data_IF_393252394516
#
_entry.id   IF_393252394516
#
_cell.length_a   1.000
_cell.length_b   1.000
_cell.length_c   1.000
_cell.angle_alpha   90.00
_cell.angle_beta   90.00
_cell.angle_gamma   90.00
#
_symmetry.space_group_name_H-M   'P 1'
#
loop_
_entity.id
_entity.type
_entity.pdbx_description
1 polymer ?
#
# COMPACT_ATOMS: atom_id res chain seq x y z
N UNK A 1 -41.19 5.02 22.08
CA UNK A 1 -39.89 5.49 22.31
C UNK A 1 -40.12 5.54 20.50
N UNK A 2 -40.42 6.51 19.88
CA UNK A 2 -40.06 7.20 18.76
C UNK A 2 -38.77 7.60 18.59
N UNK A 3 -37.67 6.80 17.15
CA UNK A 3 -36.79 6.82 16.79
C UNK A 3 -36.73 8.26 16.14
N UNK A 4 -36.77 9.66 15.95
CA UNK A 4 -36.24 10.57 15.10
C UNK A 4 -35.70 10.40 14.50
N UNK A 5 -35.80 9.74 12.95
CA UNK A 5 -35.14 9.77 11.82
C UNK A 5 -34.95 11.26 11.11
N UNK A 6 -33.66 11.97 11.37
CA UNK A 6 -33.71 13.22 11.01
C UNK A 6 -33.46 12.78 9.46
N UNK A 7 -34.29 14.02 8.96
CA UNK A 7 -34.71 13.92 7.21
C UNK A 7 -32.99 14.24 6.49
N UNK A 8 -33.01 13.65 5.49
CA UNK A 8 -31.81 13.75 5.02
C UNK A 8 -31.45 15.42 4.16
N UNK A 9 -32.39 16.16 4.19
CA UNK A 9 -32.41 18.42 4.42
C UNK A 9 -32.12 18.56 5.84
N UNK A 10 -32.02 17.37 6.60
CA UNK A 10 -31.42 18.34 8.36
C UNK A 10 -30.11 17.75 8.30
N UNK A 11 -29.72 16.58 7.49
CA UNK A 11 -28.46 15.92 8.06
C UNK A 11 -27.64 17.23 7.39
N UNK A 12 -28.19 17.62 6.07
CA UNK A 12 -27.01 18.75 5.24
C UNK A 12 -27.27 20.58 6.09
N UNK A 13 -28.64 20.66 6.57
CA UNK A 13 -29.05 21.72 7.40
C UNK A 13 -29.28 22.81 6.02
N UNK A 14 -30.29 22.56 5.16
CA UNK A 14 -31.06 23.21 4.22
C UNK A 14 -32.06 22.83 3.97
N UNK A 15 -33.08 23.63 3.19
CA UNK A 15 -34.55 23.30 3.65
C UNK A 15 -34.62 22.05 2.29
N UNK A 16 -36.28 21.94 2.36
CA UNK A 16 -36.58 21.03 1.01
C UNK A 16 -36.55 21.80 0.21
N UNK A 17 -36.88 23.07 0.14
CA UNK A 17 -37.05 23.76 -1.03
C UNK A 17 -35.45 24.49 -1.81
N UNK A 18 -34.25 23.94 -1.04
CA UNK A 18 -33.21 24.41 -1.45
C UNK A 18 -33.02 23.94 -2.71
N UNK A 19 -32.32 24.34 -3.66
CA UNK A 19 -31.63 24.43 -5.20
C UNK A 19 -30.30 23.55 -5.21
N UNK A 20 -30.38 22.75 -6.01
CA UNK A 20 -28.98 22.00 -6.65
C UNK A 20 -27.19 22.43 -6.09
N UNK A 21 -27.56 23.91 -6.03
CA UNK A 21 -26.96 24.31 -5.84
C UNK A 21 -26.43 24.88 -4.62
N UNK A 22 -27.29 25.16 -4.16
CA UNK A 22 -27.12 25.28 -2.12
C UNK A 22 -27.31 23.99 -1.77
N UNK A 23 -27.76 22.91 -2.06
CA UNK A 23 -27.24 21.47 -1.39
C UNK A 23 -25.84 21.17 -1.61
N UNK A 24 -25.08 21.82 -3.07
CA UNK A 24 -23.69 21.62 -3.12
C UNK A 24 -22.75 22.28 -1.84
N UNK A 25 -23.08 23.41 -1.76
CA UNK A 25 -22.59 24.34 -1.04
C UNK A 25 -22.56 23.83 0.35
N UNK A 26 -23.83 23.39 0.61
CA UNK A 26 -23.82 22.94 2.06
C UNK A 26 -23.12 21.85 2.39
N UNK A 27 -23.00 20.87 1.25
CA UNK A 27 -22.27 19.72 1.32
C UNK A 27 -20.83 20.06 1.82
N UNK A 28 -20.42 20.79 0.93
CA UNK A 28 -18.72 21.04 0.84
C UNK A 28 -18.33 21.60 2.04
N UNK A 29 -18.88 22.45 2.23
CA UNK A 29 -19.21 23.33 3.98
C UNK A 29 -18.59 22.38 5.20
N UNK A 30 -19.95 21.38 5.02
CA UNK A 30 -20.10 19.99 5.96
C UNK A 30 -18.77 19.33 5.72
N UNK A 31 -18.49 18.92 4.77
CA UNK A 31 -17.79 18.01 4.59
C UNK A 31 -15.87 18.15 5.00
N UNK A 32 -16.05 19.54 4.72
CA UNK A 32 -14.38 20.30 5.14
C UNK A 32 -14.79 20.36 6.84
N UNK A 33 -15.46 20.49 7.43
CA UNK A 33 -15.41 20.92 8.76
C UNK A 33 -15.74 19.56 9.75
N UNK A 34 -15.98 18.42 8.78
CA UNK A 34 -15.96 17.04 9.15
C UNK A 34 -15.22 15.69 8.58
N UNK A 35 -14.15 16.28 7.63
CA UNK A 35 -13.62 15.30 7.05
C UNK A 35 -12.44 14.84 8.11
N UNK A 36 -12.29 13.66 7.99
CA UNK A 36 -11.45 12.48 9.06
C UNK A 36 -10.28 13.34 9.00
N UNK A 37 -9.45 12.96 7.64
CA UNK A 37 -7.96 14.14 7.72
C UNK A 37 -8.04 15.28 8.89
N UNK A 38 -9.15 16.01 9.21
CA UNK A 38 -8.98 17.26 10.07
C UNK A 38 -9.26 16.98 11.40
N UNK A 39 -9.66 15.79 11.81
CA UNK A 39 -10.13 15.18 12.68
C UNK A 39 -12.09 15.34 13.19
N UNK A 40 -12.39 15.22 12.02
CA UNK A 40 -14.14 15.15 12.20
C UNK A 40 -14.45 13.72 12.48
N UNK A 41 -15.67 14.00 12.61
CA UNK A 41 -16.17 12.74 13.25
C UNK A 41 -16.53 11.77 11.81
N UNK A 42 -16.36 10.72 11.75
CA UNK A 42 -16.72 9.85 10.70
C UNK A 42 -17.64 9.78 10.15
N UNK A 43 -18.79 9.12 11.67
CA UNK A 43 -20.32 8.95 11.67
C UNK A 43 -20.96 10.19 11.24
N UNK A 44 -20.77 11.20 11.80
CA UNK A 44 -21.17 12.72 11.04
C UNK A 44 -21.21 13.24 9.22
N UNK A 45 -19.48 12.68 8.91
CA UNK A 45 -19.51 12.66 7.35
C UNK A 45 -20.17 11.69 6.98
N UNK A 46 -20.24 10.44 6.82
CA UNK A 46 -20.42 9.86 6.72
C UNK A 46 -22.71 9.84 6.01
N UNK A 47 -23.47 9.96 6.95
CA UNK A 47 -24.64 10.88 6.79
C UNK A 47 -24.79 12.18 5.69
N UNK A 48 -23.76 13.13 5.72
CA UNK A 48 -23.75 14.24 5.14
C UNK A 48 -23.60 13.80 4.08
N UNK A 49 -22.21 12.97 3.49
CA UNK A 49 -22.16 12.21 2.24
C UNK A 49 -23.46 11.36 1.87
N UNK A 50 -24.33 10.73 2.77
CA UNK A 50 -25.29 10.22 1.95
C UNK A 50 -26.09 11.08 1.52
N UNK A 51 -26.85 11.86 2.13
CA UNK A 51 -27.58 13.18 1.99
C UNK A 51 -27.27 13.61 0.76
N UNK A 52 -26.26 14.09 0.43
CA UNK A 52 -25.93 14.52 -0.21
C UNK A 52 -26.16 13.88 -1.53
N UNK A 53 -25.97 12.62 -1.55
CA UNK A 53 -25.96 11.38 -3.05
C UNK A 53 -27.42 10.89 -3.24
N UNK A 54 -28.18 11.67 -2.34
CA UNK A 54 -29.29 11.35 -2.52
C UNK A 54 -30.09 12.69 -3.38
N UNK A 55 -29.52 13.72 -2.40
CA UNK A 55 -30.85 14.93 -2.90
C UNK A 55 -29.64 16.04 -3.93
N UNK A 56 -28.56 15.33 -4.26
CA UNK A 56 -27.90 15.89 -5.62
C UNK A 56 -28.39 15.53 -7.37
N UNK A 57 -29.27 14.51 -6.70
CA UNK A 57 -29.69 13.67 -8.06
C UNK A 57 -31.54 13.93 -8.35
N UNK A 58 -31.73 14.65 -8.58
CA UNK A 58 -33.09 14.84 -9.31
C UNK A 58 -34.04 13.73 -9.35
N UNK A 59 -33.58 12.61 -9.65
CA UNK A 59 -34.75 11.73 -9.64
C UNK A 59 -34.43 10.88 -8.51
N UNK A 60 -33.27 10.74 -7.86
CA UNK A 60 -33.33 10.60 -6.53
C UNK A 60 -33.82 11.30 -5.54
N UNK A 61 -34.01 12.65 -5.80
CA UNK A 61 -34.47 13.80 -4.62
C UNK A 61 -36.12 12.92 -4.84
N UNK A 62 -36.66 13.48 -6.11
CA UNK A 62 -38.29 13.15 -6.37
C UNK A 62 -38.42 11.79 -5.71
N UNK A 63 -37.87 10.59 -5.89
CA UNK A 63 -38.07 9.03 -4.94
C UNK A 63 -38.28 9.34 -3.79
N UNK A 64 -36.78 9.96 -3.22
CA UNK A 64 -37.10 10.03 -2.20
C UNK A 64 -38.29 11.45 -1.37
N UNK A 65 -38.85 12.34 -2.25
CA UNK A 65 -39.94 13.39 -1.34
C UNK A 65 -41.05 12.19 -1.66
N UNK A 66 -41.06 11.53 -2.55
CA UNK A 66 -42.51 10.85 -2.99
C UNK A 66 -42.67 9.76 -1.87
N UNK A 67 -42.00 9.02 -1.34
CA UNK A 67 -41.51 7.76 -0.14
C UNK A 67 -41.71 8.05 1.00
N UNK A 68 -41.44 9.73 1.26
CA UNK A 68 -41.62 10.00 2.54
C UNK A 68 -39.96 9.80 3.60
N UNK A 69 -38.99 9.60 3.04
CA UNK A 69 -37.76 8.93 3.99
C UNK A 69 -38.18 7.70 4.49
N UNK A 70 -39.19 6.78 4.41
CA UNK A 70 -39.05 5.44 4.84
C UNK A 70 -38.46 4.59 3.78
N UNK A 71 -37.45 4.08 3.95
CA UNK A 71 -36.55 3.40 3.17
C UNK A 71 -37.72 2.10 2.65
N UNK A 72 -37.54 1.60 1.07
CA UNK A 72 -38.21 0.49 0.67
C UNK A 72 -37.56 -0.80 1.32
N UNK A 73 -39.00 -1.78 1.59
CA UNK A 73 -38.83 -2.95 2.53
C UNK A 73 -37.29 -3.88 1.41
N UNK A 74 -36.61 -4.01 1.56
CA UNK A 74 -35.48 -4.64 0.65
C UNK A 74 -34.59 -4.22 0.79
N UNK A 75 -33.29 -4.76 1.17
CA UNK A 75 -32.36 -4.19 1.83
C UNK A 75 -31.59 -3.71 0.69
N UNK A 76 -31.26 -2.64 0.46
CA UNK A 76 -30.29 -1.96 -0.71
C UNK A 76 -29.31 -1.66 0.47
N UNK A 77 -28.19 -2.92 -0.19
CA UNK A 77 -26.96 -2.99 0.57
C UNK A 77 -26.07 -1.85 0.29
N UNK A 78 -25.99 -0.82 1.12
CA UNK A 78 -24.79 0.46 1.19
C UNK A 78 -23.17 -0.02 0.10
N UNK A 79 -23.08 -1.46 0.24
CA UNK A 79 -21.71 -1.92 -0.21
C UNK A 79 -21.75 -1.81 -1.78
N UNK A 80 -22.93 -2.39 -1.90
CA UNK A 80 -23.18 -2.44 -3.61
C UNK A 80 -23.24 -0.61 -3.77
N UNK A 81 -23.85 -0.12 -3.46
CA UNK A 81 -24.32 1.30 -3.63
C UNK A 81 -22.49 2.16 -3.79
N UNK A 82 -21.88 1.70 -2.72
CA UNK A 82 -20.46 1.87 -3.38
C UNK A 82 -19.57 1.64 -4.35
N UNK A 83 -19.77 0.50 -4.41
CA UNK A 83 -19.21 -0.45 -5.87
C UNK A 83 -19.65 0.51 -7.46
N UNK A 84 -20.76 0.66 -7.21
CA UNK A 84 -21.30 1.53 -8.16
C UNK A 84 -20.73 2.38 -8.86
N UNK A 85 -20.45 3.55 -7.05
CA UNK A 85 -20.46 5.02 -8.02
C UNK A 85 -19.27 5.50 -7.79
N UNK A 86 -18.36 4.35 -7.38
CA UNK A 86 -16.77 4.13 -8.10
C UNK A 86 -16.49 4.38 -9.60
N UNK A 87 -17.36 4.01 -10.26
CA UNK A 87 -17.23 3.94 -11.58
C UNK A 87 -17.29 5.68 -12.41
N UNK A 88 -18.28 6.17 -11.88
CA UNK A 88 -18.65 7.49 -11.89
C UNK A 88 -18.07 8.90 -11.89
N UNK A 89 -17.00 9.01 -11.35
CA UNK A 89 -16.03 9.79 -11.02
C UNK A 89 -14.55 9.11 -11.50
N UNK A 90 -14.73 9.44 -12.86
CA UNK A 90 -13.04 9.05 -13.62
C UNK A 90 -12.19 9.08 -13.46
N UNK A 91 -11.84 8.34 -11.97
CA UNK A 91 -10.74 8.04 -11.50
C UNK A 91 -10.60 6.55 -11.39
N UNK A 92 -10.35 5.83 -12.25
CA UNK A 92 -9.93 4.26 -12.06
C UNK A 92 -9.00 4.59 -10.82
N UNK A 93 -9.61 3.77 -9.58
CA UNK A 93 -8.94 3.75 -8.19
C UNK A 93 -8.31 2.40 -9.09
N UNK A 94 -6.95 2.76 -8.75
CA UNK A 94 -6.39 1.58 -9.01
C UNK A 94 -6.75 0.62 -8.44
N UNK A 95 -7.25 -1.11 -8.80
CA UNK A 95 -7.17 -2.01 -8.37
C UNK A 95 -6.26 -1.87 -7.03
N UNK A 96 -6.68 -2.52 -5.72
CA UNK A 96 -5.87 -2.19 -4.79
C UNK A 96 -4.90 -3.39 -5.19
N UNK A 97 -3.39 -3.58 -5.94
CA UNK A 97 -2.44 -4.22 -6.09
C UNK A 97 -1.85 -4.81 -4.79
N UNK A 98 -2.31 -6.00 -4.43
CA UNK A 98 -1.37 -6.38 -3.30
C UNK A 98 -0.68 -6.26 -3.46
N UNK A 99 -0.02 -5.30 -1.98
CA UNK A 99 1.38 -4.61 -2.04
C UNK A 99 1.82 -5.75 -0.92
N UNK A 100 2.69 -5.92 -1.51
CA UNK A 100 3.35 -7.47 -0.39
C UNK A 100 4.76 -7.10 0.13
N UNK A 101 5.02 -6.67 1.22
CA UNK A 101 6.35 -6.13 1.74
C UNK A 101 7.14 -7.87 1.65
N UNK A 102 8.29 -7.03 1.36
CA UNK A 102 9.49 -7.84 1.36
C UNK A 102 10.30 -7.36 2.63
N UNK A 103 11.00 -8.08 3.56
CA UNK A 103 11.90 -7.38 4.40
C UNK A 103 13.18 -7.88 3.81
N UNK A 104 13.56 -6.90 4.10
CA UNK A 104 15.56 -7.01 3.87
C UNK A 104 16.50 -6.67 4.84
N UNK A 105 17.64 -6.96 5.13
CA UNK A 105 18.46 -6.28 5.71
C UNK A 105 19.50 -5.24 5.04
N UNK A 106 20.34 -4.85 5.48
CA UNK A 106 21.67 -3.90 5.31
C UNK A 106 22.51 -5.11 5.08
N UNK A 107 22.62 -5.92 5.86
CA UNK A 107 23.45 -7.18 5.12
C UNK A 107 23.39 -7.96 3.30
N UNK A 108 22.08 -8.28 3.51
CA UNK A 108 21.13 -8.51 1.79
C UNK A 108 21.63 -7.34 0.70
N UNK A 109 21.79 -5.92 1.30
CA UNK A 109 21.78 -5.16 0.22
C UNK A 109 23.68 -4.47 -0.16
N UNK A 110 24.45 -4.83 1.36
CA UNK A 110 25.50 -5.07 1.19
C UNK A 110 26.00 -5.81 -0.14
N UNK A 111 25.95 -7.23 0.48
CA UNK A 111 26.13 -8.25 -0.65
C UNK A 111 25.34 -8.47 -1.97
N UNK A 112 24.08 -7.38 -2.31
CA UNK A 112 23.77 -7.42 -3.27
C UNK A 112 22.97 -9.36 -3.21
N UNK A 113 22.27 -9.40 -2.35
CA UNK A 113 21.73 -10.83 -2.29
C UNK A 113 20.84 -11.02 -3.41
N UNK A 114 20.51 -12.40 -3.32
CA UNK A 114 19.24 -12.76 -4.28
C UNK A 114 18.42 -13.39 -3.24
N UNK A 115 17.09 -12.75 -3.71
CA UNK A 115 15.85 -13.12 -2.33
C UNK A 115 15.22 -14.37 -2.80
N UNK A 116 14.78 -15.24 -2.14
CA UNK A 116 14.15 -16.52 -3.60
C UNK A 116 12.78 -16.12 -2.34
N UNK A 117 11.23 -16.57 -3.20
CA UNK A 117 10.55 -16.18 -2.47
C UNK A 117 9.72 -16.78 -3.14
N UNK A 118 8.19 -17.85 -2.45
CA UNK A 118 7.50 -18.79 -2.82
C UNK A 118 6.20 -17.95 -2.66
N UNK A 119 5.88 -17.44 -3.57
CA UNK A 119 4.23 -16.90 -3.90
C UNK A 119 3.32 -17.60 -4.36
N UNK A 120 1.76 -17.67 -3.53
CA UNK A 120 0.80 -18.27 -3.82
C UNK A 120 0.02 -17.24 -4.81
N UNK A 121 -0.61 -17.48 -5.82
CA UNK A 121 -1.77 -16.16 -6.56
C UNK A 121 -2.66 -17.03 -7.10
N UNK A 122 -3.61 -16.15 -7.23
CA UNK A 122 -4.41 -16.39 -8.35
C UNK A 122 -4.78 -16.11 -9.71
N UNK A 123 -4.33 -16.98 -10.75
CA UNK A 123 -4.15 -16.55 -12.32
C UNK A 123 -5.58 -16.76 -12.53
N UNK A 124 -5.82 -16.04 -13.84
CA UNK A 124 -7.02 -16.32 -14.63
C UNK A 124 -7.22 -17.57 -15.37
N UNK A 125 -8.37 -18.38 -14.93
CA UNK A 125 -7.96 -19.50 -15.61
C UNK A 125 -7.90 -19.52 -17.22
N UNK A 126 -6.70 -20.21 -17.65
CA UNK A 126 -6.97 -19.90 -19.24
C UNK A 126 -7.85 -21.02 -19.91
N UNK A 127 -8.52 -22.02 -19.41
CA UNK A 127 -9.85 -22.16 -20.30
C UNK A 127 -11.23 -21.31 -20.28
N UNK A 128 -11.03 -20.33 -19.18
CA UNK A 128 -11.76 -19.68 -19.14
C UNK A 128 -11.87 -18.54 -19.96
N UNK A 129 -10.56 -18.12 -19.89
CA UNK A 129 -10.42 -16.59 -20.94
C UNK A 129 -10.23 -16.95 -22.22
N UNK A 130 -10.07 -18.33 -23.03
CA UNK A 130 -10.42 -18.69 -24.20
C UNK A 130 -11.44 -18.23 -25.06
N UNK A 131 -11.88 -18.04 -26.27
CA UNK A 131 -13.00 -17.91 -26.85
C UNK A 131 -13.63 -19.14 -27.20
N UNK A 132 -15.27 -19.17 -27.08
CA UNK A 132 -15.98 -19.91 -27.16
C UNK A 132 -15.76 -20.99 -28.38
N UNK A 133 -15.62 -22.13 -28.51
CA UNK A 133 -15.62 -23.05 -29.65
C UNK A 133 -16.64 -22.90 -30.72
N UNK A 134 -18.05 -22.77 -30.10
CA UNK A 134 -18.84 -22.61 -31.14
C UNK A 134 -19.38 -21.64 -31.54
N UNK A 135 -19.29 -20.52 -31.04
CA UNK A 135 -19.51 -19.56 -31.56
C UNK A 135 -18.84 -18.50 -32.13
N UNK A 136 -16.87 -18.77 -31.76
CA UNK A 136 -16.05 -18.12 -32.29
C UNK A 136 -15.76 -16.78 -31.44
N UNK A 137 -16.39 -16.99 -30.46
CA UNK A 137 -16.33 -15.62 -29.81
C UNK A 137 -17.79 -14.55 -29.92
N UNK A 138 -18.23 -14.92 -30.89
CA UNK A 138 -19.77 -13.99 -30.69
C UNK A 138 -20.80 -13.99 -30.05
N UNK A 139 -20.62 -14.99 -29.33
CA UNK A 139 -21.83 -15.44 -27.76
C UNK A 139 -23.15 -15.44 -28.98
N UNK A 140 -23.44 -15.34 -29.97
CA UNK A 140 -24.60 -16.25 -30.74
C UNK A 140 -24.34 -17.08 -31.83
N UNK A 141 -25.65 -17.42 -32.33
CA UNK A 141 -25.86 -18.46 -33.11
C UNK A 141 -27.01 -17.68 -34.15
N UNK A 142 -26.73 -17.70 -35.45
CA UNK A 142 -27.97 -17.50 -36.37
C UNK A 142 -28.27 -18.66 -36.82
N UNK A 143 -29.24 -18.21 -36.46
CA UNK A 143 -30.24 -19.80 -37.23
C UNK A 143 -30.97 -18.89 -38.47
N UNK A 144 -31.06 -19.64 -39.23
CA UNK A 144 -31.96 -19.15 -40.95
C UNK A 144 -32.84 -19.76 -40.80
N UNK A 145 -34.12 -19.16 -40.36
CA UNK A 145 -35.77 -20.01 -40.82
C UNK A 145 -36.38 -19.28 -41.72
N UNK A 146 -35.58 -19.73 -43.19
CA UNK A 146 -36.56 -19.46 -44.75
C UNK A 146 -35.79 -18.03 -44.69
N UNK A 147 -36.46 -17.09 -45.07
CA UNK A 147 -36.24 -15.49 -45.58
C UNK A 147 -35.18 -14.79 -43.88
N UNK A 148 -35.77 -15.51 -42.46
CA UNK A 148 -35.62 -14.63 -41.88
C UNK A 148 -34.65 -15.09 -40.69
N UNK A 149 -33.47 -14.45 -40.66
CA UNK A 149 -31.97 -14.75 -39.67
C UNK A 149 -32.59 -14.46 -37.79
N UNK A 150 -32.83 -15.17 -37.24
CA UNK A 150 -32.97 -15.26 -35.70
C UNK A 150 -31.70 -15.48 -35.02
N UNK A 151 -31.38 -14.41 -34.26
CA UNK A 151 -30.15 -14.37 -33.65
C UNK A 151 -30.40 -15.11 -31.98
N UNK A 152 -30.45 -16.35 -31.88
CA UNK A 152 -30.17 -16.67 -30.33
C UNK A 152 -28.35 -16.86 -29.50
N UNK A 153 -28.57 -16.91 -28.48
CA UNK A 153 -27.59 -16.52 -27.26
C UNK A 153 -26.82 -17.90 -27.91
N UNK A 154 -25.30 -18.24 -27.39
CA UNK A 154 -24.69 -19.74 -27.91
C UNK A 154 -25.09 -20.28 -26.72
N UNK A 155 -25.18 -21.68 -26.80
CA UNK A 155 -25.78 -22.69 -25.70
C UNK A 155 -24.83 -23.13 -24.70
N UNK A 156 -23.04 -23.28 -25.27
CA UNK A 156 -22.31 -23.16 -24.97
C UNK A 156 -21.94 -22.14 -24.01
N UNK A 157 -21.83 -21.07 -24.25
CA UNK A 157 -20.93 -19.85 -23.47
C UNK A 157 -22.24 -19.31 -23.18
N UNK A 158 -23.62 -19.27 -23.19
CA UNK A 158 -24.74 -18.28 -22.79
C UNK A 158 -24.74 -17.08 -23.23
N UNK A 159 -24.59 -16.68 -24.05
CA UNK A 159 -24.25 -15.13 -24.74
C UNK A 159 -22.96 -14.46 -24.48
N UNK A 160 -21.93 -15.10 -23.59
CA UNK A 160 -20.80 -14.50 -23.42
C UNK A 160 -19.44 -14.21 -23.90
N UNK A 161 -19.66 -15.34 -24.89
CA UNK A 161 -18.37 -15.39 -26.38
C UNK A 161 -17.48 -16.03 -25.91
N UNK A 162 -16.93 -16.18 -24.76
CA UNK A 162 -15.60 -16.71 -23.76
C UNK A 162 -16.42 -17.70 -22.83
N UNK A 163 -15.35 -18.71 -21.97
CA UNK A 163 -15.91 -19.20 -21.17
C UNK A 163 -17.09 -20.48 -21.04
N UNK A 164 -17.07 -21.70 -21.80
CA UNK A 164 -17.36 -22.65 -21.91
C UNK A 164 -18.24 -22.88 -20.31
N UNK A 165 -19.84 -23.62 -20.68
CA UNK A 165 -20.16 -24.04 -19.61
C UNK A 165 -19.60 -25.29 -19.26
N UNK A 166 -19.82 -25.02 -17.40
CA UNK A 166 -18.96 -25.99 -16.80
C UNK A 166 -17.36 -26.29 -17.05
N UNK A 167 -16.37 -25.05 -16.79
CA UNK A 167 -14.78 -25.33 -16.95
C UNK A 167 -14.56 -25.83 -14.99
N UNK A 168 -14.29 -26.99 -15.07
CA UNK A 168 -14.12 -28.20 -14.21
C UNK A 168 -12.32 -27.88 -13.67
N UNK A 169 -12.11 -26.70 -14.28
CA UNK A 169 -10.14 -26.68 -13.82
C UNK A 169 -10.04 -25.83 -13.26
N UNK A 170 -11.32 -24.64 -12.88
CA UNK A 170 -11.46 -23.47 -11.71
C UNK A 170 -12.76 -23.73 -10.84
N UNK A 171 -12.99 -24.65 -11.03
CA UNK A 171 -14.82 -25.04 -10.21
C UNK A 171 -15.43 -23.55 -10.51
N UNK A 172 -15.71 -23.05 -11.69
CA UNK A 172 -16.37 -21.83 -11.85
C UNK A 172 -15.71 -21.00 -11.14
N UNK A 173 -14.72 -20.72 -10.97
CA UNK A 173 -14.76 -19.56 -10.36
C UNK A 173 -14.02 -18.79 -11.13
N UNK A 174 -13.24 -19.18 -12.10
CA UNK A 174 -12.76 -18.21 -13.20
C UNK A 174 -10.96 -17.94 -12.91
N UNK A 175 -10.62 -18.93 -11.70
CA UNK A 175 -9.08 -18.20 -11.27
C UNK A 175 -8.41 -19.93 -10.77
N UNK A 176 -7.61 -19.85 -10.75
CA UNK A 176 -7.03 -20.94 -10.25
C UNK A 176 -5.33 -20.46 -9.64
N UNK A 177 -5.50 -21.22 -8.55
CA UNK A 177 -4.30 -21.18 -7.26
C UNK A 177 -3.20 -21.80 -8.20
N UNK A 178 -2.29 -20.89 -8.19
CA UNK A 178 -0.54 -21.35 -8.63
C UNK A 178 0.28 -20.85 -7.30
N UNK A 179 1.56 -21.70 -7.25
CA UNK A 179 2.72 -21.59 -6.34
C UNK A 179 3.66 -21.18 -7.47
N UNK A 180 4.62 -20.80 -7.46
CA UNK A 180 5.76 -20.01 -8.10
C UNK A 180 6.58 -19.45 -7.30
N UNK A 181 8.02 -20.24 -7.54
CA UNK A 181 9.00 -19.50 -6.87
C UNK A 181 10.09 -18.66 -7.35
N UNK A 182 10.00 -17.55 -7.06
CA UNK A 182 10.47 -16.37 -7.87
C UNK A 182 11.56 -15.43 -7.15
N UNK A 183 12.62 -15.16 -7.78
CA UNK A 183 13.81 -14.71 -7.07
C UNK A 183 14.24 -13.46 -7.52
N UNK A 184 14.27 -12.59 -6.69
CA UNK A 184 14.37 -10.76 -6.66
C UNK A 184 15.98 -10.40 -6.40
N UNK A 185 16.64 -9.85 -7.20
CA UNK A 185 17.79 -9.52 -6.74
C UNK A 185 17.65 -8.00 -6.23
N UNK A 186 18.16 -7.99 -4.91
CA UNK A 186 19.29 -6.55 -4.63
C UNK A 186 19.96 -6.46 -4.58
N UNK A 187 19.65 -4.59 -4.82
CA UNK A 187 21.06 -4.28 -5.46
C UNK A 187 21.75 -3.43 -4.68
N UNK A 188 22.06 -2.40 -4.84
CA UNK A 188 23.22 -1.76 -3.95
C UNK A 188 22.48 -0.24 -3.37
N UNK A 189 21.99 -0.28 -4.52
CA UNK A 189 20.86 1.22 -4.19
C UNK A 189 19.63 1.09 -3.76
N UNK A 190 18.99 0.21 -3.54
CA UNK A 190 17.92 -0.71 -3.05
C UNK A 190 17.54 0.29 -1.87
N UNK A 191 15.85 0.82 -1.60
CA UNK A 191 15.72 1.67 -0.92
C UNK A 191 14.23 1.11 -0.70
N UNK A 192 14.45 1.52 0.73
CA UNK A 192 13.37 1.05 1.47
C UNK A 192 12.20 1.86 1.33
N UNK A 193 10.87 1.18 0.81
CA UNK A 193 9.61 1.62 0.11
C UNK A 193 9.51 0.88 -1.44
N UNK A 194 11.28 1.13 -1.75
CA UNK A 194 10.84 0.36 -3.49
C UNK A 194 9.90 -0.44 -4.09
N UNK A 195 9.67 -0.38 -5.11
CA UNK A 195 8.57 -1.00 -5.40
C UNK A 195 8.84 -1.78 -6.99
N UNK A 196 9.00 -3.37 -6.73
CA UNK A 196 9.08 -4.51 -7.89
C UNK A 196 7.85 -4.94 -8.05
N UNK A 197 7.55 -4.61 -9.45
CA UNK A 197 6.23 -5.25 -9.92
C UNK A 197 6.59 -6.67 -10.78
N UNK A 198 5.92 -7.48 -10.56
CA UNK A 198 6.37 -9.23 -11.60
C UNK A 198 5.17 -9.07 -12.50
N UNK A 199 5.42 -8.31 -13.78
CA UNK A 199 4.34 -8.19 -14.93
C UNK A 199 3.59 -9.42 -14.78
N UNK A 200 3.83 -10.61 -14.89
CA UNK A 200 3.31 -11.99 -15.29
C UNK A 200 2.48 -12.15 -14.38
N UNK A 201 1.94 -11.73 -12.74
CA UNK A 201 1.42 -12.36 -11.82
C UNK A 201 0.99 -10.96 -11.80
N UNK A 202 0.93 -9.67 -12.00
CA UNK A 202 0.28 -8.92 -11.72
C UNK A 202 0.32 -8.09 -9.62
N UNK A 203 1.95 -8.94 -9.43
CA UNK A 203 1.82 -8.88 -7.61
C UNK A 203 2.61 -7.58 -7.82
N UNK A 204 2.77 -6.62 -6.93
CA UNK A 204 3.85 -5.46 -6.68
C UNK A 204 4.21 -5.86 -5.27
N UNK A 205 6.20 -6.53 -5.43
CA UNK A 205 6.81 -5.98 -4.05
C UNK A 205 7.20 -4.67 -3.56
N UNK A 206 7.07 -4.62 -2.45
CA UNK A 206 7.39 -3.56 -1.52
C UNK A 206 8.53 -3.64 -0.79
N UNK A 207 9.87 -2.82 -0.92
CA UNK A 207 11.05 -3.31 0.15
C UNK A 207 10.63 -3.07 1.42
N UNK A 208 11.07 -3.53 2.33
CA UNK A 208 11.14 -3.08 3.53
C UNK A 208 12.36 -3.37 4.56
N UNK A 209 13.23 -2.17 4.55
CA UNK A 209 14.36 -2.40 5.23
C UNK A 209 14.55 -2.31 6.84
N UNK A 210 14.82 -3.68 7.18
CA UNK A 210 14.92 -3.51 9.05
C UNK A 210 15.88 -3.13 9.13
N UNK A 211 15.41 -2.78 10.47
CA UNK A 211 16.62 -1.54 10.79
C UNK A 211 18.04 -2.46 11.48
N UNK A 212 19.23 -2.03 11.50
CA UNK A 212 20.43 -2.48 11.91
C UNK A 212 20.80 -2.02 13.39
N UNK A 213 20.74 -3.13 13.96
CA UNK A 213 21.46 -2.73 15.69
C UNK A 213 22.16 -1.99 16.08
N UNK A 214 23.75 -2.33 14.89
CA UNK A 214 25.06 -1.02 14.90
C UNK A 214 24.79 -0.20 13.78
N UNK A 215 24.45 -0.26 12.65
CA UNK A 215 24.73 1.03 11.70
C UNK A 215 22.92 1.56 11.18
N UNK A 216 22.99 3.15 11.44
CA UNK A 216 22.37 3.64 10.16
C UNK A 216 22.92 3.75 8.91
N UNK A 217 21.41 3.00 7.84
CA UNK A 217 21.99 4.13 6.70
C UNK A 217 21.36 5.61 6.01
N UNK A 218 22.55 6.21 5.15
CA UNK A 218 21.84 7.13 4.68
C UNK A 218 22.33 7.61 3.56
N UNK A 219 21.76 7.13 2.33
CA UNK A 219 22.42 6.74 1.23
C UNK A 219 22.95 5.56 0.77
N UNK A 220 24.44 6.14 0.75
CA UNK A 220 25.28 4.86 0.65
C UNK A 220 26.09 4.50 1.67
N UNK A 221 26.21 5.91 2.59
CA UNK A 221 26.57 6.22 3.79
C UNK A 221 26.49 5.18 5.24
N UNK A 222 26.90 5.06 5.80
CA UNK A 222 26.83 4.22 7.00
C UNK A 222 27.20 5.15 8.40
N UNK A 223 26.20 4.73 9.37
CA UNK A 223 26.37 5.73 10.26
C UNK A 223 26.52 4.67 11.73
N UNK A 224 27.49 5.06 12.37
CA UNK A 224 27.70 4.10 13.62
C UNK A 224 27.95 4.86 14.80
N UNK A 225 27.16 4.39 15.91
CA UNK A 225 27.80 4.53 16.69
C UNK A 225 28.45 3.75 18.11
N UNK A 226 29.57 4.44 18.66
CA UNK A 226 30.53 3.54 19.12
C UNK A 226 30.94 4.26 20.95
N UNK A 227 30.42 3.52 21.98
CA UNK A 227 30.79 4.04 23.32
C UNK A 227 31.99 3.79 23.74
N UNK A 228 32.73 4.85 23.58
CA UNK A 228 34.39 4.69 24.21
C UNK A 228 34.59 5.59 25.93
N UNK A 229 35.09 4.86 26.31
CA UNK A 229 35.56 5.78 28.01
C UNK A 229 36.49 6.66 27.86
N UNK A 230 35.82 7.92 28.59
CA UNK A 230 36.98 9.27 28.54
C UNK A 230 38.14 8.72 28.62
N UNK A 231 38.86 7.93 29.16
CA UNK A 231 40.46 7.74 29.04
C UNK A 231 40.56 7.44 28.06
N UNK A 232 40.14 5.61 27.04
CA UNK A 232 40.67 5.60 26.04
C UNK A 232 40.36 7.01 24.74
N UNK A 233 39.55 7.70 25.18
CA UNK A 233 39.31 8.93 23.85
C UNK A 233 40.64 9.68 24.13
N UNK A 234 41.29 9.92 25.14
CA UNK A 234 42.28 10.65 25.43
C UNK A 234 43.61 10.26 24.85
N UNK A 235 43.88 8.80 25.59
CA UNK A 235 45.01 8.47 25.19
C UNK A 235 45.06 7.39 23.74
N UNK A 236 43.73 7.30 23.12
CA UNK A 236 43.88 6.27 22.22
C UNK A 236 43.45 4.81 22.64
N UNK A 237 42.97 3.93 21.58
CA UNK A 237 42.35 2.83 21.79
C UNK A 237 42.50 2.21 20.16
N UNK A 238 42.72 0.56 20.25
CA UNK A 238 42.37 0.29 19.59
C UNK A 238 40.96 -0.61 19.01
N UNK A 239 40.24 -0.19 18.19
CA UNK A 239 38.78 -0.29 18.37
C UNK A 239 38.48 -1.56 16.85
N UNK A 240 37.30 -2.05 17.12
CA UNK A 240 37.63 -3.13 16.05
C UNK A 240 35.89 -3.34 15.84
N UNK A 241 35.40 -2.70 14.81
CA UNK A 241 34.27 -2.31 14.61
C UNK A 241 33.62 -3.59 13.82
N UNK A 242 32.41 -3.65 13.96
CA UNK A 242 31.96 -5.00 13.20
C UNK A 242 31.23 -4.53 12.15
N UNK A 243 31.66 -4.95 10.70
CA UNK A 243 31.21 -4.47 9.49
C UNK A 243 30.79 -5.57 8.53
N UNK A 244 30.26 -5.22 7.56
CA UNK A 244 29.89 -6.74 6.30
C UNK A 244 30.98 -6.83 5.92
N UNK A 245 31.64 -6.60 5.38
CA UNK A 245 33.25 -6.84 4.98
C UNK A 245 33.87 -7.69 5.86
N UNK A 246 33.74 -7.85 6.61
CA UNK A 246 34.50 -8.17 8.17
C UNK A 246 34.51 -7.56 8.86
N UNK A 247 35.60 -7.62 10.46
CA UNK A 247 35.68 -6.63 11.66
C UNK A 247 36.65 -5.36 11.03
N UNK A 248 36.47 -4.33 11.17
CA UNK A 248 37.17 -3.22 10.77
C UNK A 248 38.18 -2.56 12.48
N UNK A 249 39.92 -2.75 12.10
CA UNK A 249 40.39 -2.47 13.23
C UNK A 249 40.28 -0.72 12.87
N UNK A 250 40.07 0.06 13.96
CA UNK A 250 40.85 1.28 13.69
C UNK A 250 41.55 1.65 15.01
N UNK A 251 42.43 3.00 14.88
CA UNK A 251 43.14 3.19 15.57
C UNK A 251 42.43 4.82 16.23
N UNK A 252 42.02 4.97 17.46
CA UNK A 252 41.63 6.27 17.32
C UNK A 252 42.42 7.65 17.96
N UNK A 253 44.08 7.21 18.13
CA UNK A 253 45.03 8.06 17.69
C UNK A 253 45.08 8.45 16.23
N UNK A 254 44.48 8.11 14.94
CA UNK A 254 44.34 8.66 13.46
C UNK A 254 43.38 10.12 13.75
N UNK A 255 42.74 9.97 14.64
CA UNK A 255 41.54 11.07 14.86
C UNK A 255 41.80 12.42 15.66
N UNK A 256 43.26 11.52 16.30
CA UNK A 256 43.43 13.22 17.38
C UNK A 256 42.51 12.68 18.67
N UNK A 257 42.13 13.84 19.30
CA UNK A 257 41.42 14.64 20.23
C UNK A 257 40.28 14.29 19.76
N UNK A 258 39.11 13.38 20.41
CA UNK A 258 37.88 13.10 19.85
C UNK A 258 36.65 13.78 20.35
N UNK A 259 36.15 14.49 19.60
CA UNK A 259 35.02 15.10 19.91
C UNK A 259 33.72 14.54 19.68
N UNK A 260 33.06 14.24 20.72
CA UNK A 260 31.63 13.62 20.88
C UNK A 260 30.52 14.19 20.04
N UNK A 261 30.79 15.25 19.53
CA UNK A 261 29.73 16.07 18.40
C UNK A 261 30.45 15.87 17.21
N UNK A 262 31.27 15.58 16.85
CA UNK A 262 32.05 15.14 15.51
C UNK A 262 31.93 13.85 14.88
N UNK A 263 31.49 13.71 13.54
CA UNK A 263 31.12 12.51 12.97
C UNK A 263 32.71 12.17 12.01
N UNK A 264 33.44 11.24 12.22
CA UNK A 264 34.47 10.84 11.81
C UNK A 264 34.32 9.37 10.94
N UNK A 265 35.08 10.59 9.68
CA UNK A 265 34.62 9.88 8.21
C UNK A 265 36.15 8.57 8.14
N UNK A 266 35.64 7.28 7.75
CA UNK A 266 36.48 6.37 7.13
C UNK A 266 35.96 6.12 5.92
N UNK A 267 36.77 6.29 4.67
CA UNK A 267 36.72 6.24 3.51
C UNK A 267 36.27 4.58 2.94
N UNK A 268 35.66 4.68 1.94
CA UNK A 268 35.08 3.40 1.30
C UNK A 268 34.92 2.78 2.13
N UNK A 269 34.36 2.48 3.14
CA UNK A 269 33.79 1.73 4.00
C UNK A 269 32.35 1.66 4.26
N UNK A 270 31.75 2.79 3.70
CA UNK A 270 29.96 2.42 3.82
C UNK A 270 29.29 1.35 3.19
N UNK A 271 27.99 1.58 2.31
CA UNK A 271 27.75 0.95 1.67
C UNK A 271 28.90 1.01 0.01
N UNK A 272 28.08 0.00 -1.14
CA UNK A 272 29.32 0.72 -2.35
C UNK A 272 29.45 2.06 -3.08
N UNK A 273 30.34 2.25 -2.44
CA UNK A 273 30.87 3.37 -3.72
C UNK A 273 30.53 5.00 -2.39
N UNK A 274 30.13 3.87 -1.23
CA UNK A 274 29.88 4.74 0.01
C UNK A 274 31.36 4.85 1.82
N UNK A 275 30.97 6.11 2.54
CA UNK A 275 31.89 6.08 3.70
C UNK A 275 31.28 5.39 4.71
N UNK A 276 31.84 5.38 6.13
CA UNK A 276 31.20 5.33 6.91
C UNK A 276 31.41 6.38 8.15
N UNK A 277 30.82 6.77 8.71
CA UNK A 277 31.00 8.10 9.20
C UNK A 277 30.71 7.27 10.95
N UNK A 278 31.79 7.63 12.39
CA UNK A 278 31.76 6.59 13.44
C UNK A 278 31.57 8.17 14.75
N UNK A 279 30.49 7.75 15.42
CA UNK A 279 30.14 8.74 16.38
C UNK A 279 30.88 8.38 17.36
N UNK A 280 31.70 8.61 17.92
CA UNK A 280 32.29 8.62 19.55
C UNK A 280 31.38 9.36 20.65
N UNK A 281 30.91 8.13 21.46
CA UNK A 281 30.25 8.52 22.58
C UNK A 281 31.13 8.38 23.68
N UNK A 282 31.85 9.53 24.32
CA UNK A 282 32.73 9.06 25.48
C UNK A 282 32.27 9.34 26.78
N UNK A 283 31.79 7.85 27.33
CA UNK A 283 31.40 7.73 29.12
C UNK A 283 32.70 8.40 29.80
N UNK A 284 31.72 9.37 30.66
CA UNK A 284 32.95 9.68 31.85
C UNK A 284 32.61 9.31 33.07
N UNK A 285 33.58 9.61 33.80
CA UNK A 285 33.78 8.36 35.06
C UNK A 285 32.51 8.96 35.82
N UNK A 286 31.60 8.36 37.07
CA UNK A 286 30.72 9.07 38.04
C UNK A 286 31.77 8.88 38.74
N UNK A 287 31.10 10.32 39.25
CA UNK A 287 31.52 11.34 40.34
C UNK A 287 31.73 10.73 41.88
N UNK A 288 33.17 10.68 41.69
CA UNK A 288 33.50 10.11 43.52
C UNK A 288 34.62 8.24 42.82
N UNK A 289 34.28 8.39 41.57
CA UNK A 289 35.65 7.15 41.10
C UNK A 289 36.37 7.87 40.96
N UNK A 290 37.57 7.34 42.14
CA UNK A 290 39.54 7.80 41.94
C UNK A 290 40.21 6.70 41.10
N UNK A 291 39.62 6.25 40.10
CA UNK A 291 40.29 5.32 39.17
C UNK A 291 41.02 6.40 37.78
N UNK A 292 41.15 7.83 37.96
CA UNK A 292 42.04 8.65 37.09
C UNK A 292 43.50 7.86 37.30
N UNK A 293 44.19 6.44 36.94
CA UNK A 293 45.61 6.32 36.66
C UNK A 293 46.03 6.95 34.85
N UNK A 294 46.25 8.43 35.25
CA UNK A 294 46.93 8.86 34.27
C UNK A 294 48.27 7.98 34.33
N UNK A 295 48.87 7.77 33.35
CA UNK A 295 50.20 6.95 33.21
C UNK A 295 50.60 7.95 32.29
#
# INVERSE_FOLDING_TARGET
MHRYTMSLYEDLGVSKDASPDDIKKAYRKLAMKHHPDKGGDPDAFKKISHAHDVLSDDAKRQNYDMTGGEGMPGGFDMSSLFKNMGGMFGGQMPSKETEHPINITLDDIYHENKKKLRVDWMKNCPICTTTCRQCKGAGMHALQLGPMVIQQPCPECEGKGKSPKGCKDCDHKKKIREVRDITIDIGADTRHGERIQVQDMGITFVFSIIDHKDFTRIGRDLHYKVQISFIDSVNGTILTIPHFSGPIKLSTQDFGILDPRQEYKVSGKGMKGGDLYIQFDVQYPARGEKNLTLI
#
